data_IF_051561759534
#
_entry.id   IF_051561759534
#
_cell.length_a   1.000
_cell.length_b   1.000
_cell.length_c   1.000
_cell.angle_alpha   90.00
_cell.angle_beta   90.00
_cell.angle_gamma   90.00
#
_symmetry.space_group_name_H-M   'P 1'
#
loop_
_entity.id
_entity.type
_entity.pdbx_description
1 polymer ?
#
# COMPACT_ATOMS: atom_id res chain seq x y z
N UNK A 1 16.63 5.39 7.47
CA UNK A 1 16.74 5.83 5.69
C UNK A 1 17.29 5.15 5.07
N UNK A 2 16.13 4.51 4.01
CA UNK A 2 16.46 3.43 2.91
C UNK A 2 16.70 4.95 1.51
N UNK A 3 17.72 4.47 0.38
CA UNK A 3 17.38 5.24 -0.51
C UNK A 3 16.39 5.11 -1.59
N UNK A 4 15.74 5.87 -1.77
CA UNK A 4 14.35 6.03 -2.36
C UNK A 4 15.18 6.28 -3.97
N UNK A 5 14.81 5.22 -4.70
CA UNK A 5 14.93 5.38 -6.39
C UNK A 5 13.65 6.51 -6.87
N UNK A 6 14.15 7.09 -7.91
CA UNK A 6 13.47 7.91 -9.03
C UNK A 6 12.30 7.15 -9.18
N UNK A 7 12.39 6.12 -9.73
CA UNK A 7 11.08 5.07 -10.02
C UNK A 7 9.73 5.45 -9.13
N UNK A 8 10.41 5.18 -7.70
CA UNK A 8 9.66 5.18 -6.34
C UNK A 8 8.96 6.70 -5.91
N UNK A 9 10.16 7.37 -6.03
CA UNK A 9 9.65 8.85 -6.25
C UNK A 9 8.47 9.68 -6.85
N UNK A 10 8.42 8.87 -8.50
CA UNK A 10 7.61 8.93 -9.02
C UNK A 10 6.15 8.37 -8.87
N UNK A 11 6.07 7.14 -8.17
CA UNK A 11 5.22 6.78 -7.30
C UNK A 11 4.54 7.77 -6.17
N UNK A 12 5.27 8.45 -5.21
CA UNK A 12 5.21 9.35 -4.56
C UNK A 12 4.55 10.75 -5.13
N UNK A 13 4.80 11.05 -6.00
CA UNK A 13 4.29 12.35 -7.13
C UNK A 13 3.00 11.82 -7.70
N UNK A 14 3.02 10.38 -8.22
CA UNK A 14 1.57 10.22 -8.26
C UNK A 14 0.46 10.63 -7.73
N UNK A 15 1.14 9.91 -5.63
CA UNK A 15 0.13 9.78 -4.87
C UNK A 15 -0.31 11.16 -4.60
N UNK A 16 0.56 12.25 -4.44
CA UNK A 16 -0.23 13.51 -4.76
C UNK A 16 -1.06 13.99 -5.17
N UNK A 17 -0.87 13.64 -6.59
CA UNK A 17 -2.16 13.98 -7.35
C UNK A 17 -3.30 13.26 -7.53
N UNK A 18 -3.51 11.79 -6.21
CA UNK A 18 -4.78 11.56 -5.58
C UNK A 18 -5.56 12.46 -5.43
N UNK A 19 -6.67 12.67 -5.26
CA UNK A 19 -7.15 13.57 -4.33
C UNK A 19 -9.12 12.21 -4.67
N UNK A 20 -9.57 11.59 -3.72
CA UNK A 20 -10.41 10.70 -3.22
C UNK A 20 -11.19 10.68 -1.58
N UNK A 21 -11.69 11.41 -1.67
CA UNK A 21 -12.56 11.66 -0.11
C UNK A 21 -11.60 12.30 0.71
N UNK A 22 -11.03 11.64 2.09
CA UNK A 22 -10.30 11.65 2.80
C UNK A 22 -8.82 12.02 2.59
N UNK A 23 -8.10 11.47 1.57
CA UNK A 23 -7.18 10.88 1.43
C UNK A 23 -6.42 12.18 0.96
N UNK A 24 -5.29 12.81 2.20
CA UNK A 24 -4.33 13.67 1.57
C UNK A 24 -3.35 13.04 1.45
N UNK A 25 -2.89 13.24 0.03
CA UNK A 25 -2.11 12.42 -0.75
C UNK A 25 -0.62 13.13 -0.51
N UNK A 26 -0.55 14.65 -0.28
CA UNK A 26 0.75 15.22 0.23
C UNK A 26 1.46 14.98 1.41
N UNK A 27 0.54 14.35 2.30
CA UNK A 27 0.82 14.37 3.94
C UNK A 27 1.63 12.84 3.86
N UNK A 28 0.33 12.07 2.95
CA UNK A 28 0.67 10.58 2.79
C UNK A 28 2.08 10.34 2.12
N UNK A 29 2.32 11.12 1.04
CA UNK A 29 3.75 11.08 0.14
C UNK A 29 4.93 11.43 1.21
N UNK A 30 4.90 12.70 1.96
CA UNK A 30 5.80 13.17 2.64
C UNK A 30 5.97 12.56 3.83
N UNK A 31 5.02 11.29 4.42
CA UNK A 31 5.69 10.10 5.90
C UNK A 31 5.85 9.19 4.96
N UNK A 32 5.51 8.50 3.92
CA UNK A 32 6.33 7.29 3.49
C UNK A 32 8.16 7.69 2.82
N UNK A 33 8.22 9.27 2.60
CA UNK A 33 8.93 9.89 2.15
C UNK A 33 10.22 9.59 3.44
N UNK A 34 9.74 10.05 4.11
CA UNK A 34 10.64 10.52 5.62
C UNK A 34 11.02 9.03 6.63
N UNK A 35 9.74 8.03 6.53
CA UNK A 35 10.14 6.93 7.14
C UNK A 35 10.17 5.92 5.65
N UNK A 36 11.11 5.79 5.03
CA UNK A 36 11.40 4.74 3.48
C UNK A 36 12.07 3.87 4.32
N UNK A 37 12.59 3.80 5.33
CA UNK A 37 13.19 2.66 5.59
C UNK A 37 11.97 1.29 6.45
N UNK A 38 10.40 1.88 6.56
CA UNK A 38 9.78 0.79 7.07
C UNK A 38 8.97 0.20 6.04
N UNK A 39 9.12 0.69 4.63
CA UNK A 39 8.75 0.11 3.34
C UNK A 39 9.53 -0.59 2.36
N UNK A 40 9.56 -1.33 1.37
CA UNK A 40 10.24 -1.74 0.12
C UNK A 40 9.39 -1.21 -0.88
N UNK A 41 8.46 -1.34 -1.25
CA UNK A 41 7.71 -0.49 -2.34
C UNK A 41 6.27 -0.05 -1.98
N UNK A 42 5.50 0.52 -2.80
CA UNK A 42 4.57 1.16 -2.58
C UNK A 42 3.33 1.20 -4.07
N UNK A 43 2.65 1.37 -3.95
CA UNK A 43 1.48 1.90 -5.27
C UNK A 43 0.53 2.20 -5.00
N UNK A 44 0.05 4.03 -5.44
CA UNK A 44 -1.17 4.18 -5.41
C UNK A 44 -1.86 4.30 -6.49
N UNK A 45 -3.51 3.76 -6.42
CA UNK A 45 -4.59 4.12 -6.93
C UNK A 45 -4.94 2.40 -8.00
N UNK A 46 -5.54 2.47 -9.13
CA UNK A 46 -6.54 1.13 -9.54
C UNK A 46 -5.21 0.77 -10.09
N UNK A 47 -4.83 -0.97 -9.35
CA UNK A 47 -3.93 -1.55 -9.98
C UNK A 47 -4.84 -2.29 -11.28
N UNK A 48 -5.77 -2.43 -11.38
CA UNK A 48 -6.73 -3.50 -12.51
C UNK A 48 -6.89 -2.22 -13.93
N UNK A 49 -6.48 -0.99 -13.85
CA UNK A 49 -6.80 -0.21 -14.84
C UNK A 49 -5.58 1.07 -15.02
N UNK A 50 -4.18 0.76 -14.73
CA UNK A 50 -3.15 1.70 -14.59
C UNK A 50 -2.68 2.70 -15.99
N UNK A 51 -3.55 2.07 -16.95
CA UNK A 51 -3.63 3.21 -18.19
C UNK A 51 -4.41 3.94 -17.94
N UNK A 52 -5.84 3.63 -17.73
CA UNK A 52 -6.78 4.35 -16.79
C UNK A 52 -6.74 5.50 -15.92
N UNK A 53 -5.47 5.35 -14.94
CA UNK A 53 -5.25 6.06 -14.19
C UNK A 53 -4.21 7.40 -14.28
N UNK A 54 -2.96 6.46 -15.46
CA UNK A 54 -2.32 7.31 -16.09
C UNK A 54 -3.39 8.94 -17.09
N UNK A 55 -4.14 7.87 -18.23
CA UNK A 55 -5.00 9.21 -18.89
C UNK A 55 -5.49 9.85 -17.88
N UNK A 56 -6.59 9.83 -16.59
CA UNK A 56 -7.22 10.74 -15.51
C UNK A 56 -6.24 11.63 -15.73
N UNK A 57 -5.14 11.48 -14.93
CA UNK A 57 -4.45 12.39 -14.55
C UNK A 57 -3.85 13.51 -15.54
N UNK A 58 -3.68 12.97 -17.16
CA UNK A 58 -3.60 14.18 -18.07
C UNK A 58 -5.06 14.57 -18.36
N UNK A 59 -6.14 14.24 -18.38
CA UNK A 59 -6.90 14.93 -18.15
C UNK A 59 -8.04 15.98 -17.28
N UNK A 60 -7.64 15.59 -16.25
CA UNK A 60 -8.48 15.58 -14.87
C UNK A 60 -7.48 16.36 -13.95
N UNK A 61 -6.24 16.14 -13.93
CA UNK A 61 -5.14 16.49 -13.36
C UNK A 61 -5.05 15.78 -11.82
N UNK A 62 -5.86 14.77 -11.51
CA UNK A 62 -6.07 13.64 -10.65
C UNK A 62 -5.92 12.16 -10.81
N UNK A 63 -5.56 11.21 -10.06
CA UNK A 63 -5.45 9.90 -10.08
C UNK A 63 -7.05 9.94 -9.54
N UNK A 64 -7.61 8.58 -10.18
CA UNK A 64 -8.79 7.98 -9.51
C UNK A 64 -8.45 6.79 -8.91
N UNK A 65 -8.01 6.87 -7.83
CA UNK A 65 -7.43 5.57 -6.58
C UNK A 65 -8.09 5.80 -5.07
N UNK A 66 -8.35 4.68 -4.69
CA UNK A 66 -9.06 4.32 -3.26
C UNK A 66 -8.31 3.50 -2.33
N UNK A 67 -6.85 2.96 -3.18
CA UNK A 67 -6.49 2.12 -2.44
C UNK A 67 -4.97 2.81 -2.80
N UNK A 68 -4.17 2.68 -1.27
CA UNK A 68 -2.63 2.02 -1.50
C UNK A 68 -2.27 0.72 -1.15
N UNK A 69 -1.26 0.38 -1.66
CA UNK A 69 -0.76 -1.10 -1.56
C UNK A 69 0.92 -0.66 -1.10
N UNK A 70 0.92 -1.20 0.12
CA UNK A 70 2.66 -1.29 0.65
C UNK A 70 3.26 -2.35 1.88
N UNK A 71 4.60 -2.43 0.36
CA UNK A 71 4.85 -3.86 0.72
C UNK A 71 6.07 -3.55 2.10
N UNK A 72 6.04 -4.14 2.85
CA UNK A 72 6.82 -4.34 4.19
C UNK A 72 7.79 -5.77 4.74
N UNK A 73 7.90 -5.42 5.53
CA UNK A 73 8.66 -6.81 6.08
C UNK A 73 7.67 -6.87 7.65
N UNK A 74 7.84 -8.94 7.80
CA UNK A 74 7.46 -8.68 8.64
C UNK A 74 7.45 -8.00 10.35
N UNK A 75 8.53 -7.20 10.56
CA UNK A 75 9.20 -6.46 11.69
C UNK A 75 8.70 -5.10 11.47
N UNK A 76 8.14 -4.11 10.31
CA UNK A 76 8.13 -3.42 10.24
C UNK A 76 6.67 -2.98 10.17
N UNK A 77 5.72 -3.95 9.81
CA UNK A 77 4.52 -3.73 9.56
C UNK A 77 3.73 -2.86 11.08
N UNK A 78 3.95 -2.95 12.05
CA UNK A 78 3.34 -2.46 13.08
C UNK A 78 3.50 -0.96 12.95
N UNK A 79 5.28 -0.51 12.70
CA UNK A 79 5.56 0.79 12.78
C UNK A 79 4.58 1.54 11.16
N UNK A 80 4.60 0.84 10.23
CA UNK A 80 3.75 1.55 9.18
C UNK A 80 2.06 1.74 9.67
N UNK A 81 2.00 0.30 9.73
CA UNK A 81 0.39 0.69 10.74
C UNK A 81 0.05 1.77 11.67
N UNK A 82 0.95 1.76 12.28
CA UNK A 82 1.07 3.34 13.55
C UNK A 82 1.25 4.58 12.57
N UNK A 83 1.85 4.64 11.85
CA UNK A 83 2.22 5.57 10.76
C UNK A 83 0.72 6.40 10.00
N UNK A 84 0.34 5.33 9.81
CA UNK A 84 -1.02 5.03 9.22
C UNK A 84 -2.00 5.67 9.52
N UNK A 85 -2.22 5.44 10.99
CA UNK A 85 -2.65 6.17 12.01
C UNK A 85 -3.37 7.90 11.69
N UNK A 86 -2.46 8.10 11.32
CA UNK A 86 -2.71 9.59 10.45
C UNK A 86 -3.24 9.91 9.45
N UNK A 87 -3.64 8.90 8.59
CA UNK A 87 -4.08 9.18 6.92
C UNK A 87 -5.78 9.23 7.20
N UNK A 88 -6.54 9.46 8.16
CA UNK A 88 -7.68 9.29 7.81
C UNK A 88 -8.03 8.31 6.74
N UNK A 89 -8.13 6.96 7.10
CA UNK A 89 -8.09 5.82 6.31
C UNK A 89 -9.38 5.27 6.95
N UNK A 90 -10.16 4.45 6.34
CA UNK A 90 -11.38 3.66 6.56
C UNK A 90 -10.78 2.10 6.96
N UNK A 91 -10.28 1.58 6.23
CA UNK A 91 -9.83 0.07 6.91
C UNK A 91 -7.94 -0.16 5.97
N UNK A 92 -7.51 -1.15 6.73
CA UNK A 92 -6.06 -1.56 6.67
C UNK A 92 -6.37 -3.33 6.80
N UNK A 93 -6.08 -3.55 5.54
CA UNK A 93 -5.64 -5.04 5.25
C UNK A 93 -4.15 -5.56 5.24
N UNK A 94 -3.74 -6.67 6.44
CA UNK A 94 -2.50 -6.57 6.72
C UNK A 94 -2.57 -8.38 6.26
N UNK A 95 -1.53 -8.56 4.67
CA UNK A 95 -1.65 -10.09 4.42
C UNK A 95 -0.37 -10.39 4.47
N UNK A 96 -0.16 -11.48 5.13
CA UNK A 96 1.40 -11.96 5.87
C UNK A 96 1.79 -13.10 4.94
N UNK A 97 3.27 -13.11 4.52
CA UNK A 97 4.06 -14.08 3.58
C UNK A 97 3.71 -15.61 4.33
N UNK A 98 3.91 -15.62 5.56
CA UNK A 98 4.50 -16.98 6.14
C UNK A 98 3.23 -17.50 7.07
N UNK A 99 1.38 -16.75 6.96
CA UNK A 99 0.44 -17.11 7.20
C UNK A 99 -0.63 -16.99 6.29
N UNK A 100 -1.90 -17.62 6.72
CA UNK A 100 -3.04 -17.51 6.29
C UNK A 100 -3.60 -16.80 6.51
N UNK A 101 -3.14 -16.07 7.82
CA UNK A 101 -4.07 -15.08 8.37
C UNK A 101 -3.92 -14.01 7.82
N UNK A 102 -4.93 -12.86 7.55
CA UNK A 102 -5.37 -11.66 6.98
C UNK A 102 -5.74 -10.76 7.75
N UNK A 103 -5.01 -9.78 8.45
CA UNK A 103 -5.51 -9.04 9.64
C UNK A 103 -6.65 -7.86 8.75
N UNK A 104 -7.84 -7.45 9.32
CA UNK A 104 -8.35 -6.16 8.96
C UNK A 104 -8.33 -5.42 10.30
N UNK A 105 -7.98 -4.31 9.69
CA UNK A 105 -7.79 -2.92 11.00
C UNK A 105 -8.49 -1.58 10.65
N UNK A 106 -9.68 -1.41 11.47
CA UNK A 106 -10.73 -0.81 11.42
C UNK A 106 -10.72 0.13 12.27
N UNK A 107 -10.57 1.43 12.05
CA UNK A 107 -10.29 2.63 13.72
C UNK A 107 -9.16 1.54 14.51
N UNK A 108 -9.58 1.49 16.28
CA UNK A 108 -9.29 0.90 17.10
C UNK A 108 -9.31 -0.89 17.57
N UNK A 109 -10.19 -1.16 16.33
CA UNK A 109 -10.73 -2.95 16.11
C UNK A 109 -9.49 -3.63 14.74
N UNK A 110 -9.21 -5.02 15.30
CA UNK A 110 -8.25 -5.55 14.68
C UNK A 110 -9.59 -7.19 14.59
N UNK A 111 -9.55 -7.24 13.51
CA UNK A 111 -10.09 -8.63 12.93
C UNK A 111 -9.55 -9.84 12.42
N UNK A 112 -9.36 -10.99 12.40
CA UNK A 112 -9.13 -11.98 11.99
C UNK A 112 -10.45 -11.84 10.57
N UNK A 113 -9.83 -12.05 9.28
CA UNK A 113 -10.19 -11.91 8.13
C UNK A 113 -10.58 -13.60 7.37
N UNK A 114 -10.83 -13.60 6.46
CA UNK A 114 -10.99 -14.59 5.24
C UNK A 114 -10.01 -14.86 4.50
N UNK A 115 -9.46 -16.20 4.65
CA UNK A 115 -8.34 -16.38 3.92
C UNK A 115 -8.34 -16.15 2.17
N UNK A 116 -9.21 -16.28 1.70
CA UNK A 116 -9.73 -15.77 0.65
C UNK A 116 -9.48 -14.53 0.44
N UNK A 117 -9.21 -13.56 1.18
CA UNK A 117 -8.52 -12.21 1.01
C UNK A 117 -6.93 -12.15 0.76
N UNK A 118 -6.35 -13.08 1.05
CA UNK A 118 -4.91 -12.97 1.18
C UNK A 118 -4.67 -13.65 -0.26
N UNK A 119 -5.44 -14.41 -1.60
CA UNK A 119 -5.84 -14.84 -2.45
C UNK A 119 -5.52 -14.07 -3.17
N UNK A 120 -7.27 -12.68 -2.85
CA UNK A 120 -7.67 -12.02 -4.02
C UNK A 120 -6.41 -10.50 -3.71
N UNK A 121 -5.74 -9.96 -2.80
CA UNK A 121 -4.92 -9.42 -2.93
C UNK A 121 -3.76 -9.57 -3.37
N UNK A 122 -3.02 -11.17 -3.40
CA UNK A 122 -2.10 -11.64 -4.20
C UNK A 122 -2.01 -11.38 -5.21
N UNK A 123 -3.12 -11.52 -6.74
CA UNK A 123 -3.63 -11.84 -7.41
C UNK A 123 -3.64 -10.10 -7.69
N UNK A 124 -4.42 -9.05 -7.04
CA UNK A 124 -4.29 -7.58 -7.37
C UNK A 124 -2.49 -7.34 -7.53
N UNK A 125 -1.65 -7.58 -6.53
CA UNK A 125 -0.20 -7.80 -7.25
C UNK A 125 0.19 -8.30 -8.49
N UNK A 126 -0.38 -9.30 -8.77
CA UNK A 126 -0.06 -10.11 -9.77
C UNK A 126 1.20 -11.50 -9.41
N UNK A 127 1.62 -11.49 -8.19
CA UNK A 127 1.97 -12.12 -7.94
C UNK A 127 2.00 -12.84 -5.94
N UNK A 128 1.77 -13.97 -6.05
CA UNK A 128 2.05 -14.26 -4.57
C UNK A 128 3.20 -14.06 -4.08
N UNK A 129 3.01 -13.62 -2.59
CA UNK A 129 4.02 -13.13 -1.52
C UNK A 129 5.52 -14.25 -1.16
N UNK A 130 5.29 -15.21 -1.32
CA UNK A 130 5.87 -16.16 -1.29
C UNK A 130 7.50 -16.10 -2.29
N UNK A 131 6.62 -16.30 -3.75
CA UNK A 131 7.80 -15.72 -5.26
C UNK A 131 7.94 -14.90 -4.99
N UNK A 132 7.33 -13.19 -4.71
CA UNK A 132 8.05 -12.11 -4.20
C UNK A 132 9.19 -12.23 -3.55
N UNK A 133 9.32 -13.21 -2.17
CA UNK A 133 9.89 -13.21 -1.69
C UNK A 133 11.20 -13.49 -1.92
N UNK A 134 10.75 -14.67 -2.77
CA UNK A 134 12.17 -15.62 -3.42
C UNK A 134 13.70 -14.70 -4.01
N UNK A 135 12.05 -13.67 -5.14
CA UNK A 135 12.66 -12.86 -6.18
C UNK A 135 13.54 -11.58 -5.56
N UNK A 136 12.97 -11.40 -4.50
CA UNK A 136 13.68 -10.20 -3.50
C UNK A 136 14.59 -10.12 -2.92
N UNK A 137 14.81 -11.77 -2.44
CA UNK A 137 15.48 -12.45 -1.53
C UNK A 137 14.87 -11.44 0.33
N UNK A 138 13.87 -11.51 0.35
CA UNK A 138 13.52 -10.48 1.93
C UNK A 138 12.30 -12.27 2.53
N UNK A 139 12.64 -12.33 3.22
CA UNK A 139 12.48 -13.88 3.83
C UNK A 139 10.69 -13.57 4.59
N UNK A 140 10.39 -12.51 4.53
CA UNK A 140 9.15 -12.40 5.42
C UNK A 140 8.51 -11.10 5.33
N UNK A 141 7.44 -10.81 4.19
CA UNK A 141 7.34 -9.94 3.45
C UNK A 141 5.86 -10.04 4.03
N UNK A 142 5.14 -8.30 4.19
CA UNK A 142 3.57 -7.84 4.82
C UNK A 142 3.44 -7.44 3.80
N UNK A 143 2.07 -7.34 3.19
CA UNK A 143 1.81 -6.26 2.15
C UNK A 143 0.60 -5.77 3.50
N UNK A 144 0.53 -4.68 3.04
CA UNK A 144 -0.78 -4.03 3.46
C UNK A 144 -1.36 -3.11 1.76
N UNK A 145 -2.92 -3.40 2.28
CA UNK A 145 -3.57 -2.45 1.33
C UNK A 145 -4.23 -1.47 2.21
N UNK A 146 -4.30 -0.12 2.05
CA UNK A 146 -4.68 1.09 2.71
C UNK A 146 -5.91 1.68 2.21
N UNK A 147 -7.48 1.78 2.71
CA UNK A 147 -8.03 1.76 1.92
C UNK A 147 -9.11 3.10 2.55
N UNK A 148 -9.72 3.73 1.64
CA UNK A 148 -10.15 5.10 2.00
C UNK A 148 -12.08 5.14 1.42
N UNK A 149 -12.86 5.29 1.98
CA UNK A 149 -14.27 5.26 0.31
C UNK A 149 -14.96 6.28 1.08
#
# INVERSE_FOLDING_TARGET
MREISDAQRLVLDLMRHGNFNQFDGDAVADDLMQHSDLWIACWFGDHSMPLRSLANLSLYGSIHGDSLYVLTTEENWESLVSLAESWEYDEIYAVFQNSDTVLLIAGDETYTTDPETKQELENSMGYALETLSEDLNIPALVLLQIWWD
#
